data_IF_594224531633
#
_entry.id   IF_594224531633
#
_cell.length_a   1.000
_cell.length_b   1.000
_cell.length_c   1.000
_cell.angle_alpha   90.00
_cell.angle_beta   90.00
_cell.angle_gamma   90.00
#
_symmetry.space_group_name_H-M   'P 1'
#
loop_
_entity.id
_entity.type
_entity.pdbx_description
1 polymer ?
#
# COMPACT_ATOMS: atom_id res chain seq x y z
N UNK A 1 -31.73 10.65 40.42
CA UNK A 1 -32.58 11.20 39.46
C UNK A 1 -33.04 10.80 38.45
N UNK A 2 -33.90 10.14 38.14
CA UNK A 2 -34.68 8.97 36.82
C UNK A 2 -34.73 10.02 36.06
N UNK A 3 -34.41 9.74 34.45
CA UNK A 3 -35.06 10.41 33.18
C UNK A 3 -34.68 9.31 32.36
N UNK A 4 -35.90 8.64 31.49
CA UNK A 4 -35.55 7.49 30.80
C UNK A 4 -35.50 8.45 29.13
N UNK A 5 -34.94 7.39 28.41
CA UNK A 5 -35.33 7.67 27.08
C UNK A 5 -34.14 8.23 25.81
N UNK A 6 -33.16 7.22 25.96
CA UNK A 6 -32.74 6.53 24.21
C UNK A 6 -31.64 5.57 24.37
N UNK A 7 -31.54 4.22 23.76
CA UNK A 7 -30.35 3.92 23.78
C UNK A 7 -29.10 4.01 23.36
N UNK A 8 -28.46 4.39 24.49
CA UNK A 8 -26.85 4.41 24.70
C UNK A 8 -26.16 3.03 24.65
N UNK A 9 -26.12 2.47 23.85
CA UNK A 9 -25.05 1.39 24.01
C UNK A 9 -23.60 1.83 24.48
N UNK A 10 -23.19 1.94 25.73
CA UNK A 10 -21.84 2.36 26.06
C UNK A 10 -21.43 0.79 26.12
N UNK A 11 -20.05 0.54 25.86
CA UNK A 11 -19.13 -0.26 25.84
C UNK A 11 -18.43 0.39 26.52
N UNK A 12 -17.58 0.58 27.92
CA UNK A 12 -17.00 0.70 28.56
C UNK A 12 -15.64 -0.55 28.62
N UNK A 13 -14.97 -0.07 27.79
CA UNK A 13 -12.90 -0.67 27.40
C UNK A 13 -12.29 0.25 27.60
N UNK A 14 -11.58 0.72 28.50
CA UNK A 14 -10.81 2.17 27.93
C UNK A 14 -9.05 1.68 27.40
N UNK A 15 -8.52 2.46 27.23
CA UNK A 15 -8.43 3.27 25.68
C UNK A 15 -7.04 3.42 25.14
N UNK A 16 -6.47 4.26 23.81
CA UNK A 16 -7.44 4.35 22.65
C UNK A 16 -6.09 4.68 21.10
N UNK A 17 -6.56 4.69 20.14
CA UNK A 17 -7.65 5.22 19.41
C UNK A 17 -7.34 4.87 17.75
N UNK A 18 -8.15 5.01 17.31
CA UNK A 18 -8.53 4.42 15.68
C UNK A 18 -9.06 5.55 14.64
N UNK A 19 -8.33 5.59 13.64
CA UNK A 19 -8.57 6.63 12.43
C UNK A 19 -9.06 6.33 11.11
N UNK A 20 -9.69 6.97 10.53
CA UNK A 20 -10.08 6.22 9.13
C UNK A 20 -9.90 7.69 8.12
N UNK A 21 -9.19 7.04 7.00
CA UNK A 21 -9.03 7.83 5.78
C UNK A 21 -9.47 7.01 4.25
N UNK A 22 -9.88 7.71 3.45
CA UNK A 22 -11.03 7.08 2.52
C UNK A 22 -10.16 7.67 1.10
N UNK A 23 -9.33 6.90 0.28
CA UNK A 23 -8.98 6.69 -0.78
C UNK A 23 -9.79 6.02 -2.09
N UNK A 24 -10.11 6.58 -3.37
CA UNK A 24 -10.70 6.51 -4.45
C UNK A 24 -9.46 5.85 -5.54
N UNK A 25 -9.56 4.18 -5.71
CA UNK A 25 -8.82 4.05 -6.56
C UNK A 25 -9.19 4.23 -8.00
N UNK A 26 -8.79 5.74 -9.02
CA UNK A 26 -9.23 5.50 -10.19
C UNK A 26 -8.00 5.43 -10.97
N UNK A 27 -8.15 4.44 -12.04
CA UNK A 27 -6.91 3.87 -12.85
C UNK A 27 -7.63 4.99 -14.30
N UNK A 28 -6.50 4.85 -14.71
CA UNK A 28 -5.26 5.18 -16.34
C UNK A 28 -6.14 6.54 -16.59
N UNK A 29 -5.62 7.95 -16.69
CA UNK A 29 -5.51 8.71 -17.17
C UNK A 29 -3.88 8.97 -17.86
N UNK A 30 -3.62 7.85 -19.28
CA UNK A 30 -2.49 8.21 -19.81
C UNK A 30 -2.71 9.15 -20.82
N UNK A 31 -2.06 10.44 -20.54
CA UNK A 31 -1.28 11.51 -20.89
C UNK A 31 -0.78 11.61 -22.03
N UNK A 32 -1.70 11.40 -23.20
CA UNK A 32 -1.16 11.61 -24.82
C UNK A 32 -0.25 12.75 -24.96
N UNK A 33 0.91 13.12 -25.43
CA UNK A 33 1.54 13.67 -26.13
C UNK A 33 2.10 15.22 -26.05
N UNK A 34 3.29 15.02 -25.76
CA UNK A 34 4.32 15.78 -26.69
C UNK A 34 5.57 15.58 -26.89
N UNK A 35 5.60 15.35 -28.76
CA UNK A 35 6.12 14.55 -28.98
C UNK A 35 8.19 14.45 -29.19
N UNK A 36 8.19 13.19 -29.23
CA UNK A 36 9.88 13.15 -29.08
C UNK A 36 10.20 12.20 -30.24
N UNK A 37 11.07 12.34 -30.95
CA UNK A 37 11.45 10.91 -32.44
C UNK A 37 12.50 10.44 -31.55
N UNK A 38 12.40 9.29 -31.25
CA UNK A 38 13.62 8.49 -30.79
C UNK A 38 14.64 8.04 -32.09
N UNK A 39 15.87 8.67 -32.44
CA UNK A 39 16.42 7.95 -33.43
C UNK A 39 17.30 6.08 -33.15
N UNK A 40 16.73 5.51 -33.06
CA UNK A 40 17.77 3.45 -32.72
C UNK A 40 19.00 3.65 -33.63
N UNK A 41 20.16 4.01 -33.16
CA UNK A 41 21.80 3.50 -33.34
C UNK A 41 21.84 1.93 -33.53
N UNK A 42 22.01 1.14 -34.09
CA UNK A 42 22.64 -0.08 -34.62
C UNK A 42 23.71 -0.46 -33.96
N UNK A 43 23.66 -1.68 -33.10
CA UNK A 43 25.61 -2.09 -32.61
C UNK A 43 26.03 -2.82 -34.22
N UNK A 44 27.58 -2.58 -33.87
CA UNK A 44 28.06 -3.23 -34.89
C UNK A 44 28.36 -4.80 -34.59
N UNK A 45 28.45 -5.60 -35.47
CA UNK A 45 28.83 -7.24 -35.50
C UNK A 45 30.24 -6.92 -35.71
N UNK A 46 30.91 -8.20 -34.33
CA UNK A 46 32.06 -8.56 -34.26
C UNK A 46 32.02 -9.68 -34.62
N UNK A 47 32.96 -9.87 -35.97
CA UNK A 47 33.97 -11.25 -36.55
C UNK A 47 34.94 -11.79 -36.01
N UNK A 48 34.84 -12.81 -35.34
CA UNK A 48 36.07 -13.72 -35.24
C UNK A 48 36.24 -15.20 -35.39
N UNK A 49 37.25 -16.19 -36.36
CA UNK A 49 36.72 -16.94 -36.75
C UNK A 49 37.41 -18.27 -36.18
N UNK A 50 36.80 -19.39 -36.35
CA UNK A 50 36.63 -20.92 -35.95
C UNK A 50 37.88 -21.25 -36.15
N UNK A 51 38.38 -21.86 -35.25
CA UNK A 51 39.58 -22.79 -35.56
C UNK A 51 39.49 -24.62 -34.70
N UNK A 52 38.81 -25.80 -35.67
CA UNK A 52 38.88 -26.84 -35.19
C UNK A 52 40.10 -27.54 -34.58
N UNK A 53 39.95 -28.17 -33.39
CA UNK A 53 41.61 -29.15 -33.85
C UNK A 53 40.35 -30.53 -32.71
N UNK A 54 40.01 -31.84 -32.81
CA UNK A 54 39.76 -32.76 -32.56
C UNK A 54 40.63 -33.52 -31.52
N UNK A 55 40.25 -34.89 -31.42
CA UNK A 55 39.08 -35.73 -31.23
C UNK A 55 38.89 -36.32 -29.64
N UNK A 56 37.78 -36.27 -29.23
CA UNK A 56 37.53 -37.38 -28.59
C UNK A 56 37.75 -37.28 -26.77
N UNK A 57 37.35 -37.30 -25.47
CA UNK A 57 36.76 -38.53 -24.30
C UNK A 57 36.16 -37.57 -24.14
N UNK A 58 34.54 -38.59 -24.15
CA UNK A 58 33.32 -38.69 -23.51
C UNK A 58 33.42 -39.49 -22.01
N UNK A 59 33.22 -38.41 -21.27
CA UNK A 59 32.91 -39.00 -19.74
C UNK A 59 31.47 -38.39 -19.75
N UNK A 60 30.43 -39.60 -19.97
CA UNK A 60 29.14 -39.64 -19.88
C UNK A 60 28.72 -39.55 -18.66
N UNK A 61 27.84 -38.18 -17.86
CA UNK A 61 27.20 -37.96 -17.05
C UNK A 61 25.64 -38.42 -17.94
N UNK A 62 24.91 -39.50 -17.70
CA UNK A 62 23.78 -39.47 -18.15
C UNK A 62 22.79 -38.45 -17.44
N UNK A 63 22.39 -37.64 -18.50
CA UNK A 63 21.11 -36.75 -18.49
C UNK A 63 19.70 -37.61 -17.96
N UNK A 64 19.20 -37.98 -17.02
CA UNK A 64 17.98 -38.52 -17.26
C UNK A 64 17.21 -37.71 -17.88
N UNK A 65 16.65 -37.72 -18.60
CA UNK A 65 15.17 -37.23 -19.92
C UNK A 65 14.17 -37.25 -18.42
N UNK A 66 13.84 -36.56 -17.63
CA UNK A 66 12.75 -36.58 -17.21
C UNK A 66 12.38 -34.89 -16.88
N UNK A 67 11.45 -34.63 -17.99
CA UNK A 67 10.96 -33.34 -17.86
C UNK A 67 9.59 -33.45 -16.49
N UNK A 68 10.65 -33.47 -14.89
CA UNK A 68 9.64 -32.32 -13.98
C UNK A 68 9.60 -31.03 -14.57
N UNK A 69 8.73 -31.15 -15.23
CA UNK A 69 7.64 -30.10 -15.35
C UNK A 69 7.13 -29.36 -14.58
N UNK A 70 7.86 -28.32 -13.73
CA UNK A 70 6.85 -27.85 -12.06
C UNK A 70 5.78 -27.30 -13.21
N UNK A 71 4.99 -27.59 -13.36
CA UNK A 71 3.34 -27.27 -14.13
C UNK A 71 2.93 -26.85 -12.30
N UNK A 72 2.83 -25.26 -13.04
CA UNK A 72 2.28 -24.37 -11.47
C UNK A 72 0.81 -25.17 -11.84
N UNK A 73 0.30 -25.89 -11.00
CA UNK A 73 -1.47 -26.13 -11.50
C UNK A 73 -1.66 -24.46 -10.57
N UNK A 74 -1.88 -23.25 -11.61
CA UNK A 74 -2.74 -23.03 -11.24
C UNK A 74 -4.07 -23.57 -11.42
N UNK A 75 -4.70 -24.10 -10.46
CA UNK A 75 -6.29 -24.51 -10.43
C UNK A 75 -6.44 -23.69 -10.09
N UNK A 76 -6.67 -23.08 -11.29
CA UNK A 76 -8.02 -21.80 -11.65
C UNK A 76 -9.40 -22.45 -11.82
N UNK A 77 -9.79 -22.77 -10.43
CA UNK A 77 -11.28 -22.83 -9.82
C UNK A 77 -11.95 -21.81 -10.38
N UNK A 78 -13.19 -21.99 -11.23
CA UNK A 78 -13.89 -21.06 -12.03
C UNK A 78 -15.05 -20.58 -10.86
N UNK A 79 -13.95 -19.35 -9.76
CA UNK A 79 -14.67 -18.81 -9.06
C UNK A 79 -13.88 -17.16 -9.77
N UNK A 80 -14.85 -16.17 -10.22
CA UNK A 80 -14.68 -14.79 -10.43
C UNK A 80 -13.82 -14.21 -9.50
N UNK A 81 -13.10 -13.19 -9.72
CA UNK A 81 -12.02 -12.41 -8.58
C UNK A 81 -12.96 -11.96 -7.92
N UNK A 82 -12.23 -11.84 -6.50
CA UNK A 82 -13.29 -11.25 -5.70
C UNK A 82 -13.27 -9.57 -6.02
N UNK A 83 -14.15 -8.98 -5.87
CA UNK A 83 -14.30 -7.61 -6.69
C UNK A 83 -14.97 -6.95 -5.35
N UNK A 84 -14.27 -6.71 -4.43
CA UNK A 84 -14.40 -5.76 -2.87
C UNK A 84 -15.39 -4.70 -2.90
N UNK A 85 -16.26 -4.16 -2.42
CA UNK A 85 -16.55 -3.01 -2.86
C UNK A 85 -15.99 -1.66 -2.06
N UNK A 86 -15.31 -1.75 -0.65
CA UNK A 86 -14.94 -1.30 -0.10
C UNK A 86 -13.62 -2.29 0.99
N UNK A 87 -11.83 -1.89 0.76
CA UNK A 87 -11.17 -2.58 1.09
C UNK A 87 -10.63 -1.53 2.49
N UNK A 88 -10.72 -2.08 3.51
CA UNK A 88 -9.79 -1.28 4.69
C UNK A 88 -8.55 -1.83 4.75
N UNK A 89 -7.50 -0.70 5.08
CA UNK A 89 -5.95 -0.84 5.03
C UNK A 89 -6.07 -0.42 6.84
N UNK A 90 -5.38 -1.46 7.55
CA UNK A 90 -5.38 -1.41 8.60
C UNK A 90 -3.34 -1.17 8.81
N UNK A 91 -2.71 -0.92 9.50
CA UNK A 91 -1.20 -1.12 9.56
C UNK A 91 -0.90 -2.45 10.81
N UNK A 92 -1.76 -2.09 12.09
CA UNK A 92 -0.79 -3.34 12.69
C UNK A 92 -2.23 -4.11 13.14
N UNK A 93 -2.18 -4.73 14.06
CA UNK A 93 -3.50 -5.87 14.70
C UNK A 93 -4.57 -5.31 15.82
N UNK A 94 -3.86 -4.02 16.35
CA UNK A 94 -5.59 -3.49 17.58
C UNK A 94 -6.01 -2.70 16.26
N UNK A 95 -5.25 -1.89 15.07
CA UNK A 95 -5.77 -1.37 14.05
C UNK A 95 -7.06 -2.22 13.56
N UNK A 96 -6.78 -3.25 13.18
CA UNK A 96 -7.75 -4.24 12.16
C UNK A 96 -8.11 -4.66 13.89
N UNK A 97 -8.16 -5.02 15.06
CA UNK A 97 -9.34 -5.72 15.83
C UNK A 97 -10.59 -4.81 16.05
N UNK A 98 -10.26 -3.15 16.00
CA UNK A 98 -11.78 -2.47 16.00
C UNK A 98 -12.82 -2.63 14.96
N UNK A 99 -12.04 -3.40 13.56
CA UNK A 99 -13.32 -4.06 12.65
C UNK A 99 -14.10 -5.18 13.03
N UNK A 100 -13.62 -6.05 14.45
CA UNK A 100 -14.22 -7.12 14.89
C UNK A 100 -15.33 -7.05 15.52
N UNK A 101 -16.40 -8.54 15.60
CA UNK A 101 -17.16 -8.17 16.95
C UNK A 101 -18.95 -7.21 16.08
N UNK A 102 -18.11 -6.41 15.12
CA UNK A 102 -18.85 -5.63 14.57
C UNK A 102 -20.72 -6.24 14.12
N UNK A 103 -21.66 -6.17 14.82
CA UNK A 103 -23.05 -7.19 14.50
C UNK A 103 -23.28 -6.94 12.93
N UNK A 104 -22.98 -5.96 12.68
CA UNK A 104 -23.52 -5.87 10.93
C UNK A 104 -22.86 -6.70 10.49
N UNK A 105 -21.77 -7.35 10.02
CA UNK A 105 -20.60 -7.61 9.43
C UNK A 105 -19.71 -8.45 9.78
N UNK A 106 -19.12 -9.46 9.17
CA UNK A 106 -17.93 -10.12 10.19
C UNK A 106 -16.41 -10.43 9.35
N UNK A 107 -15.58 -9.57 9.35
CA UNK A 107 -14.51 -9.61 8.62
C UNK A 107 -13.52 -11.07 8.40
N UNK A 108 -13.69 -11.54 9.42
CA UNK A 108 -13.29 -13.45 9.43
C UNK A 108 -13.64 -14.43 9.27
N UNK A 109 -15.29 -13.63 8.31
CA UNK A 109 -16.05 -15.07 7.58
C UNK A 109 -15.09 -15.29 6.47
N UNK A 110 -14.26 -15.14 5.87
CA UNK A 110 -13.36 -15.39 5.03
C UNK A 110 -12.04 -14.97 4.93
N UNK A 111 -10.83 -16.02 4.37
CA UNK A 111 -9.27 -15.63 4.41
C UNK A 111 -9.31 -15.93 3.28
N UNK A 112 -7.99 -14.85 2.73
CA UNK A 112 -7.52 -14.98 1.34
C UNK A 112 -6.08 -14.55 1.35
N UNK A 113 -5.18 -15.91 1.43
CA UNK A 113 -4.17 -15.50 1.42
C UNK A 113 -3.65 -14.87 0.10
N UNK A 114 -2.65 -14.02 0.39
CA UNK A 114 -1.98 -13.37 -1.26
C UNK A 114 -0.79 -13.46 -0.92
N UNK A 115 -0.26 -13.71 -1.81
CA UNK A 115 1.55 -14.23 -1.95
C UNK A 115 1.94 -12.63 -2.02
N UNK A 116 2.93 -12.49 -1.41
CA UNK A 116 4.02 -11.14 -1.64
C UNK A 116 2.94 -9.75 0.21
N UNK A 117 2.36 -10.57 0.68
CA UNK A 117 1.87 -9.26 1.57
C UNK A 117 3.10 -9.66 2.61
N UNK A 118 3.05 -9.14 3.64
CA UNK A 118 3.86 -9.26 5.07
C UNK A 118 3.41 -10.38 5.76
N UNK A 119 4.92 -11.22 5.92
CA UNK A 119 5.09 -12.51 6.76
C UNK A 119 4.19 -12.44 8.03
N UNK A 120 3.76 -11.88 8.94
CA UNK A 120 2.92 -11.30 10.25
C UNK A 120 1.19 -11.21 9.64
N UNK A 121 1.42 -10.94 8.70
CA UNK A 121 0.11 -10.31 7.99
C UNK A 121 -0.68 -10.81 6.55
N UNK A 122 0.18 -12.62 6.26
CA UNK A 122 -0.16 -13.33 4.93
C UNK A 122 -1.61 -13.45 4.30
N UNK A 123 -2.45 -12.76 4.68
CA UNK A 123 -3.92 -13.10 4.53
C UNK A 123 -5.02 -11.57 4.50
N UNK A 124 -5.58 -11.41 3.62
CA UNK A 124 -6.63 -10.48 3.63
C UNK A 124 -7.98 -11.46 4.20
N UNK A 125 -8.91 -10.29 5.10
CA UNK A 125 -9.64 -11.07 5.66
C UNK A 125 -10.67 -10.06 5.14
N UNK A 126 -12.15 -10.86 4.84
CA UNK A 126 -13.40 -10.45 4.17
C UNK A 126 -14.09 -11.00 4.96
N UNK A 127 -15.56 -10.12 4.68
CA UNK A 127 -16.73 -10.83 4.49
C UNK A 127 -17.23 -11.99 4.20
N UNK A 128 -18.28 -12.18 4.22
CA UNK A 128 -18.77 -13.94 3.53
C UNK A 128 -19.07 -13.48 2.22
N UNK A 129 -19.88 -12.55 2.11
CA UNK A 129 -20.44 -12.07 0.89
C UNK A 129 -18.77 -11.60 -0.05
N UNK A 130 -17.92 -10.90 0.57
CA UNK A 130 -16.46 -10.72 0.40
C UNK A 130 -16.89 -8.87 -0.18
N UNK A 131 -17.52 -8.72 -0.06
CA UNK A 131 -18.31 -6.73 -0.32
C UNK A 131 -16.69 -6.02 0.40
N UNK A 132 -16.79 -6.63 1.75
CA UNK A 132 -15.87 -5.72 2.80
C UNK A 132 -14.84 -6.85 2.75
N UNK A 133 -13.29 -6.32 2.35
CA UNK A 133 -12.12 -6.92 2.78
C UNK A 133 -11.28 -6.41 3.27
N UNK A 134 -10.39 -6.81 4.18
CA UNK A 134 -9.60 -5.68 4.97
C UNK A 134 -8.19 -6.19 5.05
N UNK A 135 -7.14 -5.55 4.80
CA UNK A 135 -6.05 -5.89 4.40
C UNK A 135 -4.90 -5.63 5.41
N UNK A 136 -4.07 -5.64 6.33
CA UNK A 136 -3.36 -5.40 7.22
C UNK A 136 -1.78 -5.36 6.72
N UNK A 137 -1.29 -4.10 6.66
CA UNK A 137 -0.14 -3.88 5.78
C UNK A 137 1.08 -4.44 6.50
N UNK A 138 0.86 -4.73 7.83
CA UNK A 138 2.47 -4.61 8.72
C UNK A 138 2.68 -2.57 8.60
N UNK A 139 3.57 -2.54 9.25
CA UNK A 139 4.19 -1.23 9.87
C UNK A 139 5.36 -0.56 8.85
N UNK A 140 5.22 0.65 8.57
CA UNK A 140 6.34 1.10 8.22
C UNK A 140 5.91 1.34 6.56
N UNK A 141 6.68 2.07 5.84
CA UNK A 141 6.00 2.79 4.33
C UNK A 141 6.15 0.97 3.11
N UNK A 142 7.24 0.70 3.38
CA UNK A 142 7.88 -0.31 2.65
C UNK A 142 7.06 -1.49 2.30
N UNK A 143 6.98 -1.95 3.86
CA UNK A 143 5.63 -2.82 4.46
C UNK A 143 4.10 -2.63 3.49
N UNK A 144 3.96 -1.28 3.58
CA UNK A 144 2.44 -0.54 3.14
C UNK A 144 2.80 -0.54 1.72
N UNK A 145 3.76 -0.15 1.17
CA UNK A 145 3.31 -0.20 -0.40
C UNK A 145 3.59 -1.92 -1.02
N UNK A 146 4.51 -2.96 -0.17
CA UNK A 146 4.53 -4.20 -0.75
C UNK A 146 3.23 -4.92 -1.20
N UNK A 147 2.95 -4.61 0.64
CA UNK A 147 1.63 -5.43 1.02
C UNK A 147 0.27 -4.86 -0.55
N UNK A 148 0.44 -3.65 -0.45
CA UNK A 148 -0.55 -3.02 -1.02
C UNK A 148 -0.68 -3.40 -2.68
N UNK A 149 0.97 -3.28 -3.18
CA UNK A 149 1.36 -3.84 -4.82
C UNK A 149 0.46 -5.82 -4.86
N UNK A 150 1.40 -6.03 -3.87
CA UNK A 150 1.10 -7.53 -3.66
C UNK A 150 -0.74 -7.85 -3.97
N UNK A 151 -1.82 -7.15 -3.45
CA UNK A 151 -3.04 -7.11 -3.52
C UNK A 151 -3.45 -6.53 -4.95
N UNK A 152 -2.69 -5.33 -5.05
CA UNK A 152 -3.55 -4.26 -6.63
C UNK A 152 -3.21 -5.31 -8.11
N UNK A 153 -2.05 -6.11 -7.68
CA UNK A 153 -1.61 -6.90 -8.98
C UNK A 153 -2.18 -8.88 -8.65
N UNK A 154 -2.77 -9.07 -7.54
CA UNK A 154 -3.44 -10.29 -7.45
C UNK A 154 -4.09 -10.66 -8.25
N UNK A 155 -4.27 -11.64 -9.05
CA UNK A 155 -5.18 -12.18 -9.84
C UNK A 155 -6.20 -12.89 -9.73
N UNK A 156 -6.34 -12.68 -7.59
CA UNK A 156 -7.21 -12.68 -6.93
C UNK A 156 -8.64 -12.26 -6.76
N UNK A 157 -8.19 -10.46 -7.09
CA UNK A 157 -8.73 -9.53 -6.85
C UNK A 157 -8.98 -8.80 -8.02
N UNK A 158 -10.55 -8.30 -8.39
CA UNK A 158 -10.36 -7.13 -9.29
C UNK A 158 -10.94 -5.56 -8.53
N UNK A 159 -10.17 -4.83 -8.11
CA UNK A 159 -9.90 -3.57 -7.33
C UNK A 159 -10.54 -2.43 -8.45
N UNK A 160 -10.88 -2.35 -9.45
CA UNK A 160 -10.90 -1.72 -10.49
C UNK A 160 -12.37 -0.65 -10.07
N UNK A 161 -13.09 -1.40 -9.25
CA UNK A 161 -14.14 -0.51 -8.89
C UNK A 161 -14.10 -0.39 -7.14
N UNK A 162 -13.08 -0.43 -6.45
CA UNK A 162 -13.28 -0.52 -5.02
C UNK A 162 -12.80 0.96 -4.66
N UNK A 163 -13.10 0.59 -3.37
CA UNK A 163 -12.96 1.75 -2.70
C UNK A 163 -12.14 1.17 -1.61
N UNK A 164 -11.10 1.95 -1.08
CA UNK A 164 -9.76 1.84 -0.21
C UNK A 164 -10.11 2.92 1.27
N UNK A 165 -10.09 2.22 2.19
CA UNK A 165 -10.08 3.06 3.78
C UNK A 165 -8.64 2.57 4.63
N UNK A 166 -8.19 3.82 4.55
CA UNK A 166 -7.02 3.24 5.24
C UNK A 166 -7.26 3.74 6.44
N UNK A 167 -7.47 2.74 7.52
CA UNK A 167 -7.81 3.04 9.06
C UNK A 167 -6.42 2.91 10.30
N UNK A 168 -6.22 3.93 10.19
CA UNK A 168 -5.20 4.02 10.79
C UNK A 168 -5.13 4.61 11.99
N UNK A 169 -3.42 4.92 13.17
CA UNK A 169 -3.43 5.78 13.90
C UNK A 169 -2.11 6.62 13.89
N UNK A 170 -2.48 7.92 14.46
CA UNK A 170 -1.64 9.07 14.01
C UNK A 170 -1.96 9.85 14.86
N UNK A 171 -0.60 10.80 15.07
CA UNK A 171 -0.35 12.14 15.47
C UNK A 171 -1.28 13.28 15.06
N UNK A 172 -1.78 14.21 15.68
CA UNK A 172 -2.79 15.62 15.36
C UNK A 172 -1.80 16.40 16.24
N UNK A 173 -1.70 17.97 15.52
CA UNK A 173 -1.55 18.89 16.53
C UNK A 173 -2.54 19.70 17.25
N UNK A 174 -2.42 19.76 18.38
CA UNK A 174 -3.69 20.62 19.21
C UNK A 174 -4.31 21.24 19.15
N UNK A 175 -3.64 22.02 18.07
CA UNK A 175 -4.61 23.56 17.45
C UNK A 175 -6.12 22.48 16.16
N UNK A 176 -5.65 21.67 15.83
CA UNK A 176 -7.00 20.88 14.79
C UNK A 176 -7.50 19.64 15.75
N UNK A 177 -7.05 19.41 16.91
CA UNK A 177 -7.98 18.22 17.68
C UNK A 177 -6.92 17.74 19.00
N UNK A 178 -7.63 16.58 19.68
CA UNK A 178 -7.58 16.23 20.75
C UNK A 178 -7.54 15.13 21.20
N UNK A 179 -7.02 14.12 21.40
CA UNK A 179 -7.05 12.08 21.91
C UNK A 179 -8.33 12.37 21.68
N UNK A 180 -8.52 11.39 20.87
CA UNK A 180 -9.78 10.33 20.48
C UNK A 180 -10.35 11.37 19.20
N UNK A 181 -9.75 12.45 18.77
CA UNK A 181 -10.63 13.22 17.75
C UNK A 181 -10.67 12.14 16.49
N UNK A 182 -11.32 12.21 15.55
CA UNK A 182 -11.52 11.04 13.95
C UNK A 182 -11.31 12.91 13.06
N UNK A 183 -10.50 12.64 12.52
CA UNK A 183 -10.02 13.65 10.81
C UNK A 183 -10.25 12.79 9.81
N UNK A 184 -11.16 13.68 8.71
CA UNK A 184 -10.56 12.80 7.23
C UNK A 184 -9.69 13.55 6.60
N UNK A 185 -8.56 12.97 6.18
CA UNK A 185 -7.48 14.38 5.61
C UNK A 185 -8.43 14.14 3.92
N UNK A 186 -7.89 15.88 3.77
CA UNK A 186 -8.07 16.09 2.00
C UNK A 186 -6.85 15.66 0.98
N UNK A 187 -6.07 15.72 1.96
CA UNK A 187 -4.32 14.96 1.40
C UNK A 187 -3.56 14.32 2.09
N UNK A 188 -2.74 12.96 1.79
CA UNK A 188 -1.84 12.36 2.09
C UNK A 188 -0.37 12.98 1.37
N UNK A 189 0.28 13.42 2.70
CA UNK A 189 1.77 13.89 2.29
C UNK A 189 2.80 12.80 2.80
N UNK A 190 3.85 12.65 2.01
CA UNK A 190 4.39 12.04 2.50
C UNK A 190 5.96 13.09 2.62
N UNK A 191 6.34 13.36 3.62
CA UNK A 191 7.00 14.27 4.06
C UNK A 191 9.05 13.66 4.33
N UNK A 192 9.28 12.34 4.24
CA UNK A 192 9.95 11.80 4.36
C UNK A 192 11.67 11.83 3.21
N UNK A 193 11.09 12.66 2.51
CA UNK A 193 11.87 12.88 1.31
C UNK A 193 12.49 14.14 1.59
N UNK A 194 13.64 14.01 2.64
CA UNK A 194 14.37 15.15 2.62
C UNK A 194 15.79 14.92 3.32
N UNK A 195 16.89 15.85 3.76
CA UNK A 195 17.97 15.46 4.13
C UNK A 195 17.46 15.74 5.22
N UNK A 196 18.54 14.51 6.43
CA UNK A 196 18.63 14.74 7.45
C UNK A 196 20.31 15.09 8.04
N UNK A 197 20.45 16.21 8.76
CA UNK A 197 21.60 16.52 9.53
C UNK A 197 21.60 15.79 10.74
N UNK A 198 22.46 14.99 11.33
CA UNK A 198 22.72 14.69 12.56
C UNK A 198 22.30 16.37 13.48
N UNK A 199 21.71 15.49 14.51
CA UNK A 199 21.20 16.99 15.47
C UNK A 199 22.49 17.87 16.26
N UNK A 200 23.64 16.82 16.44
CA UNK A 200 24.72 17.68 16.86
C UNK A 200 25.90 18.49 16.17
N UNK A 201 25.28 18.17 14.52
CA UNK A 201 26.20 18.72 13.75
C UNK A 201 25.24 20.05 12.93
N UNK A 202 23.99 19.63 13.36
CA UNK A 202 23.23 21.41 12.59
C UNK A 202 23.82 22.35 12.68
N UNK A 203 23.93 23.38 11.78
CA UNK A 203 24.62 24.31 11.45
C UNK A 203 24.20 25.64 12.73
N UNK A 204 25.13 26.52 12.84
CA UNK A 204 24.09 28.02 13.89
C UNK A 204 23.51 28.25 13.12
N UNK A 205 21.75 28.52 13.60
CA UNK A 205 20.93 29.33 13.21
C UNK A 205 19.84 28.72 12.05
N UNK A 206 20.00 27.16 12.21
CA UNK A 206 19.00 26.17 11.27
C UNK A 206 18.07 25.44 12.71
N UNK A 207 16.91 25.75 12.74
CA UNK A 207 15.81 25.50 13.23
C UNK A 207 15.82 24.39 13.58
N UNK A 208 15.91 23.32 12.09
CA UNK A 208 16.06 22.09 12.15
C UNK A 208 17.00 21.47 11.21
N UNK A 209 17.23 20.31 11.76
CA UNK A 209 18.46 19.20 10.51
C UNK A 209 17.97 18.96 9.73
N UNK A 210 16.15 19.12 9.08
CA UNK A 210 15.88 18.72 8.04
C UNK A 210 15.81 19.99 6.75
N UNK A 211 16.30 19.50 5.94
CA UNK A 211 17.01 19.94 4.53
C UNK A 211 16.06 19.76 3.52
N UNK A 212 14.84 20.35 2.79
CA UNK A 212 14.23 19.72 1.52
C UNK A 212 15.24 19.71 0.82
N UNK A 213 14.98 18.23 -0.21
CA UNK A 213 16.19 17.88 -1.41
C UNK A 213 16.12 19.36 -2.37
N UNK A 214 17.39 18.74 -2.84
CA UNK A 214 17.92 20.01 -3.74
C UNK A 214 17.98 21.47 -3.07
N UNK A 215 17.57 21.91 -1.57
CA UNK A 215 17.78 23.15 -1.19
C UNK A 215 18.98 22.93 -0.33
N UNK A 216 19.58 24.07 0.19
CA UNK A 216 20.75 24.48 1.44
C UNK A 216 20.54 24.86 2.91
N UNK A 217 18.91 24.80 2.90
CA UNK A 217 18.63 25.53 4.42
C UNK A 217 17.17 24.65 4.75
N UNK A 218 16.86 24.73 5.52
CA UNK A 218 15.58 24.69 6.05
C UNK A 218 14.44 25.69 5.65
N UNK A 219 13.22 25.14 5.38
CA UNK A 219 11.73 26.04 5.21
C UNK A 219 12.13 26.68 3.21
N UNK A 220 13.08 25.99 3.09
CA UNK A 220 12.90 25.94 1.43
C UNK A 220 12.14 25.55 0.61
N UNK A 221 11.75 25.59 -0.83
CA UNK A 221 10.84 25.41 -1.08
C UNK A 221 11.44 24.05 -1.93
N UNK A 222 11.47 22.38 -1.57
CA UNK A 222 12.10 21.71 -2.33
C UNK A 222 12.18 21.72 -4.36
N UNK A 223 13.43 21.13 -4.60
CA UNK A 223 13.67 21.53 -5.95
C UNK A 223 13.94 20.32 -6.59
N UNK A 224 13.49 19.23 -5.74
CA UNK A 224 13.54 17.65 -6.33
C UNK A 224 12.04 17.41 -6.00
N UNK A 225 11.56 16.65 -6.99
CA UNK A 225 10.27 16.06 -6.47
C UNK A 225 10.23 14.94 -7.31
N UNK A 226 9.35 13.78 -7.37
CA UNK A 226 9.28 12.19 -7.50
C UNK A 226 7.74 12.09 -8.23
N UNK A 227 7.09 13.41 -7.78
CA UNK A 227 5.90 12.80 -7.70
C UNK A 227 4.97 12.20 -6.84
N UNK A 228 5.27 11.90 -5.61
CA UNK A 228 4.50 10.62 -4.71
C UNK A 228 4.70 11.08 -3.24
N UNK A 229 5.10 12.69 -3.01
CA UNK A 229 5.06 13.14 -2.46
C UNK A 229 3.72 14.01 -1.82
N UNK A 230 2.77 13.78 -2.49
CA UNK A 230 1.00 14.30 -2.19
C UNK A 230 0.33 14.00 -3.09
N UNK A 231 -1.02 13.23 -2.41
CA UNK A 231 -1.79 12.93 -3.12
C UNK A 231 -3.13 13.33 -2.53
N UNK A 232 -4.05 13.85 -3.36
CA UNK A 232 -5.48 14.53 -2.78
C UNK A 232 -6.01 13.41 -3.11
N UNK A 233 -7.10 13.28 -1.64
CA UNK A 233 -8.01 12.03 -0.99
C UNK A 233 -9.23 12.58 -1.71
N UNK A 234 -10.12 11.28 -1.85
CA UNK A 234 -11.72 11.66 -2.40
C UNK A 234 -12.46 12.56 -2.00
N UNK A 235 -12.71 13.56 -2.34
CA UNK A 235 -13.15 14.63 -1.89
C UNK A 235 -14.76 14.49 -1.47
N UNK A 236 -15.11 14.01 -2.67
CA UNK A 236 -16.39 13.07 -2.45
C UNK A 236 -17.38 12.01 -1.00
N UNK A 237 -16.11 11.75 -0.76
CA UNK A 237 -16.11 10.57 0.16
C UNK A 237 -15.68 11.35 1.28
N UNK A 238 -15.07 11.77 1.30
CA UNK A 238 -14.34 12.99 2.34
C UNK A 238 -15.70 14.04 2.95
N UNK A 239 -16.68 14.47 2.37
CA UNK A 239 -17.49 15.20 2.49
C UNK A 239 -18.46 14.44 2.94
N UNK A 240 -19.37 13.43 2.71
CA UNK A 240 -20.12 11.80 2.59
C UNK A 240 -19.76 12.03 4.17
N UNK A 241 -18.47 11.87 4.90
CA UNK A 241 -17.99 11.01 6.66
C UNK A 241 -17.96 12.20 7.03
N UNK A 242 -18.29 13.35 6.71
CA UNK A 242 -18.68 14.53 7.54
C UNK A 242 -19.65 14.50 8.44
N UNK A 243 -19.87 14.64 9.67
CA UNK A 243 -21.38 14.63 10.98
C UNK A 243 -21.60 15.98 10.59
N UNK A 244 -22.40 15.60 10.09
CA UNK A 244 -23.92 16.96 9.37
C UNK A 244 -23.86 17.24 11.04
#
# INVERSE_FOLDING_TARGET
>A
MYMQGTRCVFVLGAPPCVWHVIVRGEGHQICRSAGFTIHTMAAPASTRPTKLIGPSRRCGCAYGDSPLAVQALVAAANSHPIAPQVVIVDFYTDEANAWTGIPEFNLLARNVTVPGLSRRYPAIHCTASADICQLVTDEGEINAALSTFALIHSPLFNLTQSHFLLANDGGITLKQGTLGSVGFARFSVQVGLQYEIDEREISDGFPTGYVPQGTTAPGQWPLYMYGTEAFELSDALRQRAKPT
#
